data_IF_576881607285
#
_entry.id   IF_576881607285
#
_cell.length_a   1.000
_cell.length_b   1.000
_cell.length_c   1.000
_cell.angle_alpha   90.00
_cell.angle_beta   90.00
_cell.angle_gamma   90.00
#
_symmetry.space_group_name_H-M   'P 1'
#
loop_
_entity.id
_entity.type
_entity.pdbx_description
1 polymer ?
#
# COMPACT_ATOMS: atom_id res chain seq x y z
N UNK A 1 -117.07 -30.00 -53.43
CA UNK A 1 -117.61 -30.54 -52.59
C UNK A 1 -119.23 -31.15 -52.73
N UNK A 2 -120.25 -30.41 -52.80
CA UNK A 2 -121.46 -30.80 -53.04
C UNK A 2 -122.58 -31.04 -54.36
N UNK A 3 -121.95 -29.86 -55.13
CA UNK A 3 -123.02 -29.16 -56.28
C UNK A 3 -122.60 -29.65 -57.57
N UNK A 4 -121.57 -29.40 -58.00
CA UNK A 4 -120.99 -30.62 -59.13
C UNK A 4 -121.42 -32.01 -59.20
N UNK A 5 -121.29 -32.55 -57.53
CA UNK A 5 -121.67 -33.69 -57.39
C UNK A 5 -123.21 -34.34 -57.59
N UNK A 6 -123.98 -33.48 -57.25
CA UNK A 6 -124.99 -32.93 -57.19
C UNK A 6 -125.59 -33.30 -59.15
N UNK A 7 -125.02 -32.26 -59.57
CA UNK A 7 -125.43 -32.06 -61.24
C UNK A 7 -124.87 -33.13 -62.03
N UNK A 8 -124.30 -34.17 -61.49
CA UNK A 8 -123.53 -35.43 -61.87
C UNK A 8 -124.86 -36.63 -61.86
N UNK A 9 -125.04 -36.44 -60.35
CA UNK A 9 -125.93 -37.43 -60.39
C UNK A 9 -127.52 -37.29 -60.74
N UNK A 10 -128.17 -36.02 -60.99
CA UNK A 10 -128.90 -36.00 -61.18
C UNK A 10 -128.85 -36.23 -63.32
N UNK A 11 -128.05 -35.76 -63.60
CA UNK A 11 -128.14 -36.39 -64.53
C UNK A 11 -127.86 -37.98 -65.22
N UNK A 12 -127.07 -38.70 -64.81
CA UNK A 12 -127.27 -39.94 -64.64
C UNK A 12 -128.78 -40.60 -64.55
N UNK A 13 -129.22 -40.11 -63.52
CA UNK A 13 -130.94 -40.36 -62.93
C UNK A 13 -131.76 -40.21 -63.23
N UNK A 14 -131.97 -39.28 -64.54
CA UNK A 14 -132.85 -38.79 -65.46
C UNK A 14 -132.58 -39.95 -66.80
N UNK A 15 -131.64 -40.33 -66.73
CA UNK A 15 -131.22 -41.54 -68.24
C UNK A 15 -132.04 -42.99 -67.72
N UNK A 16 -132.17 -43.38 -66.44
CA UNK A 16 -132.68 -44.70 -66.33
C UNK A 16 -134.26 -44.40 -65.96
N UNK A 17 -134.75 -43.48 -65.48
CA UNK A 17 -135.97 -43.24 -66.05
C UNK A 17 -136.97 -43.42 -67.68
N UNK A 18 -136.56 -43.50 -68.75
CA UNK A 18 -137.23 -43.43 -69.80
C UNK A 18 -137.19 -45.03 -70.75
N UNK A 19 -137.34 -45.99 -69.12
CA UNK A 19 -137.51 -47.22 -69.85
C UNK A 19 -139.19 -47.71 -69.67
N UNK A 20 -140.12 -47.52 -70.53
CA UNK A 20 -140.90 -48.04 -71.26
C UNK A 20 -142.24 -47.78 -71.30
N UNK A 21 -142.88 -47.32 -72.78
CA UNK A 21 -143.96 -47.28 -73.42
C UNK A 21 -143.93 -48.04 -74.49
N UNK A 22 -144.30 -49.37 -74.76
CA UNK A 22 -145.04 -49.88 -74.97
C UNK A 22 -145.57 -50.18 -76.67
N UNK A 23 -145.37 -51.10 -77.94
CA UNK A 23 -146.49 -50.93 -78.76
C UNK A 23 -145.47 -51.72 -79.64
N UNK A 24 -144.73 -52.66 -80.25
CA UNK A 24 -145.05 -53.29 -81.40
C UNK A 24 -145.06 -55.39 -81.79
N UNK A 25 -145.67 -55.68 -82.28
CA UNK A 25 -146.50 -57.00 -81.89
C UNK A 25 -145.34 -57.83 -82.22
N UNK A 26 -145.49 -59.34 -81.68
CA UNK A 26 -144.42 -60.98 -81.94
C UNK A 26 -145.05 -60.89 -83.49
N UNK A 27 -144.21 -61.48 -84.22
CA UNK A 27 -143.96 -62.46 -85.69
C UNK A 27 -143.07 -62.84 -85.06
N UNK A 28 -143.40 -64.22 -85.28
CA UNK A 28 -142.32 -65.78 -85.06
C UNK A 28 -141.54 -65.58 -86.64
N UNK A 29 -140.21 -66.12 -85.81
CA UNK A 29 -139.49 -66.82 -87.43
C UNK A 29 -137.92 -66.13 -87.73
N UNK A 30 -136.86 -66.00 -86.84
CA UNK A 30 -135.76 -65.87 -86.93
C UNK A 30 -134.81 -66.39 -85.93
N UNK A 31 -133.71 -67.32 -86.04
CA UNK A 31 -132.44 -67.20 -85.09
C UNK A 31 -131.31 -66.98 -85.67
N UNK A 32 -130.57 -66.04 -84.51
CA UNK A 32 -129.06 -66.31 -84.18
C UNK A 32 -128.46 -65.59 -83.44
N UNK A 33 -127.61 -66.04 -82.59
CA UNK A 33 -126.42 -65.19 -82.08
C UNK A 33 -126.64 -65.02 -80.64
N UNK A 34 -126.45 -66.36 -79.59
CA UNK A 34 -126.19 -65.88 -78.49
C UNK A 34 -124.19 -64.99 -78.47
N UNK A 35 -124.25 -63.83 -77.36
CA UNK A 35 -123.29 -63.26 -77.10
C UNK A 35 -122.24 -63.77 -75.96
N UNK A 36 -121.32 -64.30 -76.25
CA UNK A 36 -120.25 -64.73 -75.63
C UNK A 36 -119.63 -63.85 -74.71
N UNK A 37 -119.97 -62.45 -74.83
CA UNK A 37 -119.09 -60.96 -74.65
C UNK A 37 -118.74 -61.31 -72.53
N UNK A 38 -120.12 -61.45 -72.02
CA UNK A 38 -119.89 -61.76 -70.43
C UNK A 38 -118.77 -62.03 -70.13
N UNK A 39 -117.96 -63.98 -70.39
CA UNK A 39 -117.14 -63.46 -69.87
C UNK A 39 -115.65 -63.14 -70.11
N UNK A 40 -115.57 -62.55 -70.96
CA UNK A 40 -114.42 -61.48 -71.28
C UNK A 40 -114.83 -60.18 -70.76
N UNK A 41 -115.92 -59.72 -70.54
CA UNK A 41 -116.36 -58.44 -69.73
C UNK A 41 -115.48 -58.85 -68.05
N UNK A 42 -116.19 -60.06 -67.65
CA UNK A 42 -115.80 -60.37 -66.38
C UNK A 42 -114.25 -60.75 -66.03
N UNK A 43 -113.43 -60.92 -67.38
CA UNK A 43 -112.01 -61.49 -66.81
C UNK A 43 -111.69 -59.80 -67.30
N UNK A 44 -111.96 -58.95 -68.12
CA UNK A 44 -111.67 -57.48 -68.25
C UNK A 44 -112.10 -56.79 -66.58
N UNK A 45 -112.73 -56.94 -65.98
CA UNK A 45 -113.48 -56.39 -64.89
C UNK A 45 -112.36 -57.11 -63.64
N UNK A 46 -111.97 -58.13 -63.68
CA UNK A 46 -111.17 -58.96 -62.67
C UNK A 46 -109.23 -58.37 -62.91
N UNK A 47 -109.28 -58.11 -63.81
CA UNK A 47 -107.86 -57.54 -64.22
C UNK A 47 -108.22 -56.05 -64.17
N UNK A 48 -109.07 -55.53 -63.69
CA UNK A 48 -109.02 -53.75 -64.00
C UNK A 48 -109.10 -53.66 -61.96
N UNK A 49 -110.05 -54.75 -61.38
CA UNK A 49 -110.01 -54.49 -59.96
C UNK A 49 -108.51 -55.04 -59.45
N UNK A 50 -107.71 -56.15 -59.88
CA UNK A 50 -106.68 -56.56 -60.00
C UNK A 50 -105.41 -55.10 -60.45
N UNK A 51 -105.64 -54.59 -60.82
CA UNK A 51 -104.82 -53.22 -61.46
C UNK A 51 -105.09 -52.19 -60.71
N UNK A 52 -106.48 -51.94 -60.31
CA UNK A 52 -106.72 -50.83 -59.28
C UNK A 52 -105.63 -51.27 -57.66
N UNK A 53 -105.98 -52.64 -57.31
CA UNK A 53 -105.55 -53.25 -56.52
C UNK A 53 -103.86 -53.21 -56.48
N UNK A 54 -103.00 -52.99 -57.57
CA UNK A 54 -101.87 -53.42 -57.66
C UNK A 54 -101.42 -51.89 -57.78
N UNK A 55 -101.80 -51.15 -58.54
CA UNK A 55 -101.62 -49.65 -58.75
C UNK A 55 -101.81 -49.04 -56.68
N UNK A 56 -103.43 -49.22 -56.36
CA UNK A 56 -103.19 -48.91 -54.87
C UNK A 56 -101.61 -49.57 -54.17
N UNK A 57 -101.21 -50.85 -54.30
CA UNK A 57 -100.91 -51.46 -53.33
C UNK A 57 -99.18 -50.75 -53.75
N UNK A 58 -98.91 -50.34 -54.96
CA UNK A 58 -97.72 -49.87 -55.62
C UNK A 58 -97.21 -48.41 -55.16
N UNK A 59 -98.49 -48.03 -54.76
CA UNK A 59 -98.62 -46.44 -54.84
C UNK A 59 -98.19 -46.53 -53.28
N UNK A 60 -98.99 -47.25 -52.26
CA UNK A 60 -98.35 -47.43 -50.94
C UNK A 60 -96.85 -47.87 -50.70
N UNK A 61 -96.77 -48.65 -51.15
CA UNK A 61 -95.66 -49.25 -51.58
C UNK A 61 -94.46 -48.10 -51.83
N UNK A 62 -94.52 -47.17 -52.63
CA UNK A 62 -93.87 -46.43 -52.99
C UNK A 62 -93.61 -45.18 -51.99
N UNK A 63 -94.98 -44.31 -51.12
CA UNK A 63 -95.14 -43.65 -49.95
C UNK A 63 -94.71 -44.39 -49.48
N UNK A 64 -94.21 -45.55 -48.76
CA UNK A 64 -94.06 -46.21 -47.34
C UNK A 64 -92.44 -46.05 -47.59
N UNK A 65 -91.69 -46.35 -49.23
CA UNK A 65 -90.12 -46.27 -49.46
C UNK A 65 -89.68 -44.73 -49.20
N UNK A 66 -90.48 -44.14 -49.68
CA UNK A 66 -90.21 -42.47 -49.84
C UNK A 66 -90.04 -42.24 -48.25
N UNK A 67 -90.91 -42.19 -47.43
CA UNK A 67 -90.99 -42.32 -46.05
C UNK A 67 -89.55 -42.57 -45.13
N UNK A 68 -89.26 -44.37 -45.43
CA UNK A 68 -87.95 -45.28 -44.92
C UNK A 68 -87.70 -44.35 -45.63
N UNK A 69 -87.17 -44.25 -46.90
CA UNK A 69 -86.08 -43.38 -47.32
C UNK A 69 -85.54 -41.99 -46.28
N UNK A 70 -86.82 -41.34 -46.11
CA UNK A 70 -86.43 -39.86 -45.87
C UNK A 70 -86.07 -39.98 -44.55
N UNK A 71 -86.38 -41.05 -43.54
CA UNK A 71 -86.16 -41.38 -42.68
C UNK A 71 -84.87 -42.02 -42.54
N UNK A 72 -84.10 -43.10 -43.37
CA UNK A 72 -83.01 -43.47 -42.76
C UNK A 72 -82.34 -42.36 -43.26
N UNK A 73 -82.48 -41.75 -44.27
CA UNK A 73 -81.43 -40.60 -45.13
C UNK A 73 -81.16 -39.56 -43.93
N UNK A 74 -82.27 -38.90 -43.20
CA UNK A 74 -82.16 -37.76 -42.07
C UNK A 74 -80.92 -38.79 -40.91
N UNK A 75 -81.41 -40.03 -40.47
CA UNK A 75 -80.79 -40.36 -39.54
C UNK A 75 -79.12 -40.58 -40.34
N UNK A 76 -78.82 -40.97 -41.11
CA UNK A 76 -77.26 -41.09 -42.10
C UNK A 76 -77.08 -39.55 -42.19
N UNK A 77 -77.36 -38.64 -42.58
CA UNK A 77 -76.90 -37.33 -42.49
C UNK A 77 -76.68 -36.77 -41.01
N UNK A 78 -77.36 -36.52 -40.05
CA UNK A 78 -77.28 -36.54 -38.35
C UNK A 78 -76.09 -37.64 -37.79
N UNK A 79 -76.19 -38.79 -38.21
CA UNK A 79 -74.98 -39.81 -37.81
C UNK A 79 -73.63 -39.27 -38.56
N UNK A 80 -73.26 -38.82 -39.89
CA UNK A 80 -72.31 -38.20 -40.46
C UNK A 80 -71.95 -36.79 -39.90
N UNK A 81 -72.79 -35.83 -39.57
CA UNK A 81 -72.72 -35.32 -38.50
C UNK A 81 -71.77 -35.27 -37.28
N UNK A 82 -72.77 -36.46 -36.84
CA UNK A 82 -71.89 -36.41 -35.29
C UNK A 82 -70.39 -37.26 -35.55
N UNK A 83 -70.32 -38.40 -36.05
CA UNK A 83 -69.08 -38.76 -36.45
C UNK A 83 -68.11 -37.10 -37.39
N UNK A 84 -68.46 -36.58 -37.93
CA UNK A 84 -67.44 -35.02 -38.07
C UNK A 84 -67.04 -34.51 -37.19
N UNK A 85 -68.06 -34.04 -36.35
CA UNK A 85 -67.96 -33.53 -34.84
C UNK A 85 -66.68 -33.86 -34.26
N UNK A 86 -67.15 -35.57 -34.08
CA UNK A 86 -66.17 -36.79 -32.69
C UNK A 86 -64.47 -36.42 -33.58
N UNK A 87 -64.77 -36.43 -34.99
CA UNK A 87 -63.39 -36.17 -36.05
C UNK A 87 -62.26 -34.98 -35.71
N UNK A 88 -63.55 -33.58 -35.71
CA UNK A 88 -62.82 -32.74 -35.51
C UNK A 88 -62.29 -32.35 -33.98
N UNK A 89 -63.31 -33.23 -33.24
CA UNK A 89 -62.35 -33.11 -32.01
C UNK A 89 -61.75 -33.57 -31.58
N UNK A 90 -61.10 -34.75 -31.90
CA UNK A 90 -60.32 -36.16 -32.00
C UNK A 90 -59.10 -35.03 -32.45
N UNK A 91 -58.72 -34.52 -33.14
CA UNK A 91 -58.05 -34.03 -34.03
C UNK A 91 -57.56 -32.46 -33.65
N UNK A 92 -58.26 -31.84 -33.13
CA UNK A 92 -57.94 -31.18 -31.75
C UNK A 92 -57.47 -31.52 -30.86
N UNK A 93 -57.93 -32.76 -29.85
CA UNK A 93 -57.14 -33.56 -29.02
C UNK A 93 -55.80 -33.82 -29.08
N UNK A 94 -55.47 -34.27 -30.71
CA UNK A 94 -54.42 -34.85 -31.03
C UNK A 94 -53.21 -33.62 -31.19
N UNK A 95 -53.91 -32.57 -31.44
CA UNK A 95 -52.99 -31.25 -31.86
C UNK A 95 -52.53 -30.76 -30.67
N UNK A 96 -53.56 -30.51 -29.26
CA UNK A 96 -53.17 -29.97 -28.16
C UNK A 96 -52.47 -30.78 -27.40
N UNK A 97 -52.35 -32.28 -27.55
CA UNK A 97 -51.68 -33.01 -26.48
C UNK A 97 -50.21 -33.36 -27.49
N UNK A 98 -50.03 -33.58 -28.94
CA UNK A 98 -48.60 -33.21 -29.16
C UNK A 98 -48.30 -31.77 -29.13
N UNK A 99 -48.68 -30.46 -29.14
CA UNK A 99 -48.00 -29.50 -28.41
C UNK A 99 -47.34 -29.54 -27.15
N UNK A 100 -48.59 -29.91 -26.06
CA UNK A 100 -48.08 -30.60 -24.67
C UNK A 100 -46.98 -31.33 -24.51
N UNK A 101 -47.11 -32.87 -25.00
CA UNK A 101 -45.72 -33.40 -25.23
C UNK A 101 -44.68 -32.44 -25.60
N UNK A 102 -44.57 -32.29 -27.01
CA UNK A 102 -43.20 -31.12 -27.17
C UNK A 102 -42.83 -30.51 -26.08
N UNK A 103 -43.81 -29.19 -25.57
CA UNK A 103 -43.60 -28.34 -24.80
C UNK A 103 -43.07 -28.80 -23.41
N UNK A 104 -43.51 -30.08 -22.63
CA UNK A 104 -43.38 -30.74 -21.40
C UNK A 104 -41.74 -31.69 -21.31
N UNK A 105 -41.16 -32.06 -23.22
CA UNK A 105 -39.89 -32.75 -23.09
C UNK A 105 -39.31 -31.27 -23.13
N UNK A 106 -39.41 -30.46 -24.15
CA UNK A 106 -38.30 -29.17 -23.79
C UNK A 106 -38.13 -28.99 -22.58
N UNK A 107 -39.00 -28.53 -21.95
CA UNK A 107 -39.19 -28.57 -20.30
C UNK A 107 -38.26 -28.89 -19.39
N UNK A 108 -38.73 -30.76 -19.79
CA UNK A 108 -37.88 -31.89 -19.20
C UNK A 108 -36.11 -31.98 -19.55
N UNK A 109 -36.06 -31.26 -20.87
CA UNK A 109 -34.41 -31.39 -21.13
C UNK A 109 -33.69 -30.39 -20.54
N UNK A 110 -34.89 -28.68 -20.51
CA UNK A 110 -33.79 -27.79 -20.15
C UNK A 110 -33.87 -28.05 -18.37
N UNK A 111 -34.47 -28.15 -17.86
CA UNK A 111 -34.48 -28.64 -16.30
C UNK A 111 -34.02 -29.79 -15.51
N UNK A 112 -33.59 -30.43 -16.76
CA UNK A 112 -32.49 -32.11 -16.52
C UNK A 112 -30.68 -30.82 -16.52
N UNK A 113 -30.92 -30.09 -17.74
CA UNK A 113 -29.41 -29.57 -18.11
C UNK A 113 -29.09 -28.43 -16.19
N UNK A 114 -30.70 -27.38 -16.22
CA UNK A 114 -30.05 -26.76 -15.17
C UNK A 114 -29.77 -27.86 -13.68
N UNK A 115 -30.46 -28.75 -13.52
CA UNK A 115 -30.56 -30.20 -12.27
C UNK A 115 -28.76 -30.14 -12.43
N UNK A 116 -28.16 -30.52 -13.39
CA UNK A 116 -26.60 -30.76 -13.58
C UNK A 116 -25.36 -29.37 -13.31
N UNK A 117 -26.06 -28.08 -14.05
CA UNK A 117 -25.32 -27.17 -13.19
C UNK A 117 -25.91 -26.57 -11.89
N UNK A 118 -26.80 -26.68 -11.37
CA UNK A 118 -27.16 -26.65 -9.98
C UNK A 118 -26.30 -27.76 -8.78
N UNK A 119 -26.33 -28.52 -9.25
CA UNK A 119 -25.22 -29.68 -8.63
C UNK A 119 -23.70 -29.48 -8.67
N UNK A 120 -23.23 -29.06 -9.72
CA UNK A 120 -21.69 -28.69 -9.84
C UNK A 120 -21.75 -27.23 -9.08
N UNK A 121 -22.82 -26.04 -8.94
CA UNK A 121 -22.88 -24.62 -8.53
C UNK A 121 -22.28 -25.15 -6.62
N UNK A 122 -23.72 -26.11 -6.13
CA UNK A 122 -23.92 -26.40 -4.67
C UNK A 122 -22.16 -27.31 -4.41
N UNK A 123 -21.85 -28.30 -5.47
CA UNK A 123 -20.80 -28.73 -4.57
C UNK A 123 -19.22 -27.77 -4.95
N UNK A 124 -19.42 -26.82 -5.72
CA UNK A 124 -18.55 -25.60 -5.39
C UNK A 124 -19.03 -24.53 -4.52
N UNK A 125 -19.92 -23.84 -4.21
CA UNK A 125 -19.79 -23.63 -2.86
C UNK A 125 -19.90 -24.11 -1.71
N UNK A 126 -20.02 -25.61 -1.70
CA UNK A 126 -19.76 -26.41 -0.08
C UNK A 126 -18.52 -26.15 -0.31
N UNK A 127 -17.31 -26.45 -1.32
CA UNK A 127 -15.98 -26.00 -0.58
C UNK A 127 -15.47 -24.47 -0.77
N UNK A 128 -15.76 -23.66 -1.46
CA UNK A 128 -15.77 -22.48 -1.13
C UNK A 128 -15.75 -22.03 0.50
N UNK A 129 -17.27 -22.57 0.71
CA UNK A 129 -17.97 -21.99 1.92
C UNK A 129 -16.92 -22.87 2.93
N UNK A 130 -16.78 -23.72 2.76
CA UNK A 130 -15.51 -24.47 3.91
C UNK A 130 -14.13 -24.29 4.12
N UNK A 131 -13.78 -23.97 2.72
CA UNK A 131 -12.38 -23.06 2.72
C UNK A 131 -12.47 -21.66 3.20
N UNK A 132 -13.61 -20.83 3.04
CA UNK A 132 -13.86 -19.41 3.48
C UNK A 132 -14.28 -19.29 4.97
N UNK A 133 -14.47 -20.27 5.36
CA UNK A 133 -15.28 -20.73 7.51
C UNK A 133 -13.54 -20.76 7.72
N UNK A 134 -12.53 -21.68 7.75
CA UNK A 134 -11.37 -22.08 8.05
C UNK A 134 -10.82 -20.69 7.65
N UNK A 135 -10.50 -20.02 6.95
CA UNK A 135 -9.54 -18.78 6.44
C UNK A 135 -10.25 -17.55 7.12
N UNK A 136 -11.83 -17.75 7.47
CA UNK A 136 -12.23 -16.54 8.62
C UNK A 136 -12.06 -17.12 10.39
N UNK A 137 -11.86 -18.03 10.30
CA UNK A 137 -11.59 -18.55 11.83
C UNK A 137 -10.02 -18.26 11.94
N UNK A 138 -8.87 -18.84 11.18
CA UNK A 138 -7.77 -18.31 10.94
C UNK A 138 -7.03 -17.30 10.98
N UNK A 139 -7.80 -16.18 10.10
CA UNK A 139 -8.08 -14.64 10.14
C UNK A 139 -8.30 -14.00 11.45
N UNK A 140 -9.30 -14.68 11.67
CA UNK A 140 -10.03 -14.13 13.38
C UNK A 140 -9.04 -14.33 14.46
N UNK A 141 -8.50 -15.40 14.65
CA UNK A 141 -7.84 -15.72 15.12
C UNK A 141 -6.39 -15.05 15.78
N UNK A 142 -5.46 -14.82 14.43
CA UNK A 142 -4.64 -14.17 14.00
C UNK A 142 -4.72 -12.44 14.41
N UNK A 143 -6.18 -12.17 13.94
CA UNK A 143 -6.03 -10.80 14.07
C UNK A 143 -6.32 -10.61 16.42
N UNK A 144 -7.04 -11.38 16.72
CA UNK A 144 -6.65 -11.07 18.13
C UNK A 144 -5.91 -11.53 18.70
N UNK A 145 -4.91 -12.17 18.25
CA UNK A 145 -3.75 -12.21 18.89
C UNK A 145 -2.48 -11.28 18.56
N UNK A 146 -2.62 -10.58 17.07
CA UNK A 146 -2.40 -9.35 16.98
C UNK A 146 -2.76 -8.29 18.04
N UNK A 147 -4.23 -8.08 17.85
CA UNK A 147 -4.70 -6.81 18.79
C UNK A 147 -4.05 -6.95 20.43
N UNK A 148 -4.32 -8.18 20.77
CA UNK A 148 -3.71 -8.38 22.32
C UNK A 148 -2.13 -8.48 22.33
N UNK A 149 -1.00 -8.42 21.29
CA UNK A 149 0.52 -8.38 21.63
C UNK A 149 0.35 -6.51 21.53
N UNK A 150 -0.10 -5.94 20.59
CA UNK A 150 -0.26 -4.56 20.53
C UNK A 150 -1.00 -3.66 21.79
N UNK A 151 -2.00 -4.08 22.11
CA UNK A 151 -2.23 -3.98 23.72
C UNK A 151 -0.56 -4.08 24.46
N UNK A 152 -0.14 -5.10 24.63
CA UNK A 152 1.02 -5.35 25.24
C UNK A 152 1.87 -4.58 25.12
N UNK A 153 2.55 -4.44 23.89
CA UNK A 153 3.49 -3.22 23.36
C UNK A 153 3.39 -2.12 23.42
N UNK A 154 1.73 -1.34 23.67
CA UNK A 154 1.64 0.11 24.17
C UNK A 154 1.94 0.01 25.29
N UNK A 155 1.06 -1.23 26.16
CA UNK A 155 1.54 -1.64 27.67
C UNK A 155 3.26 -1.22 28.15
N UNK A 156 3.79 -1.95 27.38
CA UNK A 156 5.43 -1.28 27.26
C UNK A 156 6.07 -0.51 27.55
N UNK A 157 5.65 0.53 26.66
CA UNK A 157 5.70 1.57 25.84
C UNK A 157 5.28 2.89 26.36
N UNK A 158 3.87 2.44 27.07
CA UNK A 158 3.19 3.81 28.08
C UNK A 158 3.15 3.28 29.55
N UNK A 159 3.88 2.49 30.03
CA UNK A 159 4.39 2.52 31.37
C UNK A 159 5.02 3.66 32.13
N UNK A 160 4.74 3.91 33.48
CA UNK A 160 5.58 5.47 33.51
C UNK A 160 6.85 5.20 33.76
N UNK A 161 7.50 4.07 33.77
CA UNK A 161 8.60 3.72 33.88
C UNK A 161 9.43 4.46 32.42
N UNK A 162 8.81 3.82 31.13
CA UNK A 162 8.85 4.00 30.16
C UNK A 162 8.93 5.71 29.26
N UNK A 163 7.84 6.19 30.50
CA UNK A 163 7.48 7.73 29.73
C UNK A 163 8.47 8.59 30.47
N UNK A 164 9.11 8.07 31.79
CA UNK A 164 10.26 9.17 32.50
C UNK A 164 11.41 8.90 31.78
N UNK A 165 11.81 7.44 30.98
CA UNK A 165 13.05 7.57 30.45
C UNK A 165 12.84 8.25 29.42
N UNK A 166 12.03 7.78 28.53
CA UNK A 166 11.96 8.64 26.94
C UNK A 166 11.96 10.31 27.51
N UNK A 167 11.30 10.73 28.11
CA UNK A 167 11.22 12.24 28.71
C UNK A 167 13.19 12.21 28.88
N UNK A 168 13.23 11.67 29.44
CA UNK A 168 15.24 11.92 30.26
C UNK A 168 15.61 11.28 29.36
N UNK A 169 15.47 10.84 27.73
CA UNK A 169 16.58 10.81 26.79
C UNK A 169 16.22 11.05 25.82
N UNK A 170 15.04 11.48 25.29
CA UNK A 170 14.78 12.12 24.05
C UNK A 170 14.76 13.72 23.94
N UNK A 171 14.32 14.31 25.31
CA UNK A 171 14.42 16.12 25.71
C UNK A 171 15.29 16.76 25.61
N UNK A 172 16.60 15.37 26.30
CA UNK A 172 17.95 16.34 26.67
C UNK A 172 18.57 16.73 25.03
N UNK A 173 18.81 17.99 24.64
CA UNK A 173 19.73 18.28 23.43
C UNK A 173 21.29 17.79 23.69
N UNK A 174 21.44 16.77 23.33
CA UNK A 174 22.89 15.72 23.19
C UNK A 174 23.71 16.54 22.59
N UNK A 175 24.54 16.77 23.36
CA UNK A 175 25.50 17.88 23.00
C UNK A 175 26.91 17.52 22.50
N UNK A 176 27.12 16.65 21.43
CA UNK A 176 27.91 16.65 20.76
C UNK A 176 28.95 17.38 19.88
N UNK A 177 29.46 18.46 21.00
CA UNK A 177 30.50 19.77 20.31
C UNK A 177 31.70 18.98 20.27
N UNK A 178 31.94 18.38 18.88
CA UNK A 178 33.58 17.86 19.20
C UNK A 178 34.41 18.70 18.52
N UNK A 179 35.13 19.86 19.85
CA UNK A 179 36.06 21.27 18.82
C UNK A 179 37.29 20.16 19.07
N UNK A 180 37.51 19.51 18.01
CA UNK A 180 38.95 19.38 17.54
C UNK A 180 39.72 20.55 16.61
N UNK A 181 40.99 20.52 18.43
CA UNK A 181 41.72 22.14 18.25
C UNK A 181 43.34 21.40 17.77
N UNK A 182 44.00 21.84 16.92
CA UNK A 182 45.20 21.46 16.60
C UNK A 182 46.04 22.60 16.25
N UNK A 183 47.31 23.06 17.00
CA UNK A 183 47.99 24.16 17.68
C UNK A 183 49.62 23.35 16.85
N UNK A 184 49.88 23.72 15.64
CA UNK A 184 51.04 23.83 15.22
C UNK A 184 52.30 24.78 15.24
N UNK A 185 53.30 24.52 15.79
CA UNK A 185 54.65 25.10 17.01
C UNK A 185 54.97 25.86 15.26
N UNK A 186 54.97 26.83 15.15
CA UNK A 186 56.15 27.46 14.25
C UNK A 186 56.33 29.14 14.67
N UNK A 187 57.41 29.29 15.74
CA UNK A 187 57.99 30.38 16.32
C UNK A 187 59.09 30.48 16.78
N UNK A 188 60.14 29.14 16.38
CA UNK A 188 61.42 28.69 16.79
C UNK A 188 62.66 29.25 16.19
N UNK A 189 62.32 29.23 14.72
CA UNK A 189 63.62 29.38 13.88
C UNK A 189 63.61 30.58 13.24
N UNK A 190 63.41 32.19 13.80
CA UNK A 190 63.64 33.19 13.35
C UNK A 190 65.00 33.60 14.32
N UNK A 191 65.21 33.53 15.28
CA UNK A 191 66.32 33.90 16.32
C UNK A 191 67.35 33.90 16.04
N UNK A 192 67.52 32.67 15.40
CA UNK A 192 68.93 32.34 15.80
C UNK A 192 70.08 32.62 14.53
N UNK A 193 69.42 33.39 13.11
CA UNK A 193 70.05 34.19 12.04
C UNK A 193 71.22 35.37 12.80
N UNK A 194 70.29 36.04 13.64
CA UNK A 194 70.70 37.15 13.70
C UNK A 194 71.76 37.37 14.69
N UNK A 195 72.35 36.61 15.46
CA UNK A 195 73.60 36.23 15.78
C UNK A 195 75.06 35.99 15.57
N UNK A 196 74.78 35.91 14.10
CA UNK A 196 75.62 35.33 13.44
C UNK A 196 76.62 36.69 12.46
N UNK A 197 75.63 37.71 12.42
CA UNK A 197 76.35 39.04 12.09
C UNK A 197 77.34 40.03 12.48
N UNK A 198 77.27 39.72 13.71
CA UNK A 198 77.75 41.01 14.66
C UNK A 198 79.30 40.38 15.13
N UNK A 199 79.74 39.35 14.76
CA UNK A 199 81.75 39.49 15.38
C UNK A 199 82.49 39.58 14.25
N UNK A 200 82.18 40.32 13.18
CA UNK A 200 83.50 40.42 12.42
C UNK A 200 83.59 41.91 12.02
N UNK A 201 83.64 42.77 13.07
CA UNK A 201 84.59 44.32 12.98
C UNK A 201 85.30 44.74 14.23
N UNK A 202 85.79 43.97 14.64
CA UNK A 202 86.86 44.07 15.53
C UNK A 202 88.23 43.90 15.82
N UNK A 203 89.24 43.78 14.99
CA UNK A 203 90.60 44.07 14.53
C UNK A 203 91.12 45.43 13.96
N UNK A 204 92.09 46.11 14.53
CA UNK A 204 92.71 46.84 13.78
C UNK A 204 93.51 47.86 15.00
N UNK A 205 95.07 47.77 14.94
CA UNK A 205 95.68 48.11 15.32
C UNK A 205 97.19 48.77 14.78
N UNK A 206 97.60 50.21 14.71
CA UNK A 206 98.88 50.75 15.14
C UNK A 206 99.47 51.73 15.90
N UNK A 207 100.64 52.09 15.85
CA UNK A 207 101.53 53.00 17.19
C UNK A 207 102.72 53.13 16.42
N UNK A 208 103.58 54.30 17.18
CA UNK A 208 104.49 54.28 16.48
C UNK A 208 105.65 54.66 17.86
N UNK A 209 106.85 55.52 17.36
CA UNK A 209 107.60 56.15 18.44
C UNK A 209 109.24 55.43 18.64
N UNK A 210 110.36 56.20 18.82
CA UNK A 210 112.03 55.28 18.88
C UNK A 210 112.95 56.74 19.26
N UNK A 211 113.52 56.63 20.31
CA UNK A 211 115.10 57.24 20.53
C UNK A 211 115.01 59.15 20.50
N UNK A 212 116.24 59.41 20.93
CA UNK A 212 117.72 59.61 21.77
C UNK A 212 118.06 60.45 22.33
N UNK A 213 119.20 60.37 23.47
CA UNK A 213 120.71 61.56 23.52
C UNK A 213 120.07 62.51 23.84
N UNK A 214 121.99 63.23 23.86
CA UNK A 214 122.88 62.85 24.83
C UNK A 214 123.93 64.44 24.80
N UNK A 215 125.02 64.23 25.76
CA UNK A 215 126.59 65.46 25.76
C UNK A 215 125.79 66.50 26.38
N UNK A 216 127.22 67.14 27.74
CA UNK A 216 128.17 67.38 27.50
C UNK A 216 129.43 68.63 26.98
N UNK A 217 130.26 69.32 27.77
CA UNK A 217 131.14 69.60 28.72
C UNK A 217 131.16 71.24 28.58
N UNK A 218 132.34 71.58 29.51
CA UNK A 218 133.47 71.82 30.79
C UNK A 218 134.15 73.17 31.35
N UNK A 219 134.88 73.98 31.73
CA UNK A 219 136.11 73.44 32.97
C UNK A 219 136.36 74.92 33.07
N UNK A 220 136.71 75.15 34.26
CA UNK A 220 137.67 76.08 35.01
C UNK A 220 138.70 75.45 36.23
N UNK A 221 140.26 75.23 35.85
CA UNK A 221 140.72 74.00 36.77
C UNK A 221 141.11 74.62 38.38
N UNK A 222 141.35 75.44 38.32
CA UNK A 222 141.83 75.83 40.41
C UNK A 222 140.89 76.45 40.81
N UNK A 223 139.66 77.08 40.31
CA UNK A 223 138.19 76.65 41.36
C UNK A 223 138.08 75.74 40.91
N UNK A 224 137.96 74.97 40.41
CA UNK A 224 137.77 73.09 40.35
C UNK A 224 138.34 73.05 41.71
N UNK A 225 139.37 72.50 41.62
CA UNK A 225 140.11 71.60 42.95
C UNK A 225 139.48 72.01 44.62
N UNK A 226 138.71 73.16 44.28
CA UNK A 226 138.05 73.75 45.77
C UNK A 226 136.39 73.40 45.66
N UNK A 227 135.85 73.96 44.63
CA UNK A 227 134.47 73.18 44.20
C UNK A 227 133.98 72.60 44.23
N UNK A 228 135.06 71.15 42.95
CA UNK A 228 135.44 70.51 43.39
C UNK A 228 135.05 69.54 44.31
N UNK A 229 135.89 69.75 45.43
CA UNK A 229 136.26 69.26 47.42
C UNK A 229 134.56 69.64 47.32
N UNK A 230 133.74 70.70 47.47
CA UNK A 230 132.47 71.02 47.62
C UNK A 230 131.28 70.31 46.48
N UNK A 231 131.44 69.79 45.47
CA UNK A 231 130.94 69.53 44.41
C UNK A 231 130.97 67.80 44.41
N UNK A 232 132.41 67.02 45.02
CA UNK A 232 132.12 66.04 45.68
C UNK A 232 131.20 66.05 46.88
N UNK A 233 131.22 66.94 47.46
CA UNK A 233 130.62 66.50 48.84
C UNK A 233 128.94 66.89 48.61
N UNK A 234 129.07 67.84 47.84
CA UNK A 234 127.35 68.08 47.29
C UNK A 234 126.94 67.77 46.59
N UNK A 235 127.79 66.87 45.60
CA UNK A 235 127.09 66.01 44.40
C UNK A 235 126.84 64.78 45.41
N UNK A 236 127.61 64.07 46.25
CA UNK A 236 127.29 63.24 47.07
C UNK A 236 126.29 63.19 47.75
N UNK A 237 125.69 64.57 48.38
CA UNK A 237 124.70 64.91 49.25
C UNK A 237 123.65 64.79 48.04
N UNK A 238 123.34 65.58 47.11
CA UNK A 238 122.82 65.86 46.11
C UNK A 238 122.31 64.01 45.19
N UNK A 239 123.44 63.46 45.21
CA UNK A 239 123.09 62.11 45.32
C UNK A 239 122.28 61.22 46.01
N UNK A 240 122.79 61.35 47.22
CA UNK A 240 122.05 60.79 48.54
C UNK A 240 120.50 61.69 48.35
N UNK A 241 119.93 62.92 48.50
CA UNK A 241 118.81 63.58 48.03
C UNK A 241 118.25 62.79 46.63
N UNK A 242 118.68 62.62 45.68
CA UNK A 242 118.57 62.61 44.32
C UNK A 242 117.90 60.78 44.64
N UNK A 243 118.53 59.85 45.26
CA UNK A 243 118.03 58.72 45.89
C UNK A 243 117.10 58.80 46.74
N UNK A 244 116.68 59.74 47.79
CA UNK A 244 115.51 59.80 48.46
C UNK A 244 114.63 60.33 47.82
N UNK A 245 114.72 61.33 47.06
CA UNK A 245 113.71 62.10 45.94
C UNK A 245 112.92 60.73 45.49
N UNK A 246 113.80 60.26 44.33
CA UNK A 246 113.72 59.11 43.58
C UNK A 246 112.77 57.84 44.25
N UNK A 247 113.32 57.84 45.26
CA UNK A 247 112.86 56.65 45.98
C UNK A 247 110.81 57.30 47.01
N UNK A 248 111.06 58.63 47.29
CA UNK A 248 110.06 58.99 47.73
C UNK A 248 109.04 59.17 46.74
N UNK A 249 109.47 59.14 45.11
CA UNK A 249 108.59 59.45 44.24
C UNK A 249 107.95 58.43 43.86
N UNK A 250 108.98 57.21 43.98
CA UNK A 250 108.57 55.87 43.26
C UNK A 250 107.74 55.40 44.52
N UNK A 251 107.86 55.72 46.00
CA UNK A 251 107.04 54.55 46.83
C UNK A 251 105.80 55.62 46.61
N UNK A 252 105.25 56.75 46.53
CA UNK A 252 104.53 57.68 46.41
C UNK A 252 103.68 57.32 44.84
N UNK A 253 104.37 57.22 43.68
CA UNK A 253 103.83 56.26 42.59
C UNK A 253 103.03 55.39 42.76
N UNK A 254 103.83 53.92 43.30
CA UNK A 254 103.74 52.70 43.89
C UNK A 254 102.18 52.89 44.78
N UNK A 255 102.14 53.82 45.39
CA UNK A 255 100.80 54.22 46.57
C UNK A 255 99.74 54.51 45.75
N UNK A 256 100.26 55.84 45.23
CA UNK A 256 98.81 56.34 44.25
C UNK A 256 98.36 55.40 43.18
N UNK A 257 99.43 54.64 42.57
CA UNK A 257 99.02 53.28 41.50
C UNK A 257 97.90 52.31 42.14
N UNK A 258 98.49 51.67 43.81
CA UNK A 258 97.72 50.62 44.43
C UNK A 258 96.35 51.27 45.38
N UNK A 259 96.34 52.72 45.35
CA UNK A 259 94.97 52.94 46.10
C UNK A 259 94.07 53.43 44.61
N UNK A 260 94.41 54.01 43.47
CA UNK A 260 94.02 54.17 42.55
C UNK A 260 93.04 52.78 42.07
N UNK A 261 93.77 51.67 41.92
CA UNK A 261 93.73 50.58 41.42
C UNK A 261 92.91 49.49 42.26
N UNK A 262 92.53 50.35 43.86
CA UNK A 262 91.75 50.21 45.28
C UNK A 262 90.34 50.57 44.59
N UNK A 263 90.24 51.76 44.42
CA UNK A 263 89.26 52.74 44.58
C UNK A 263 88.28 52.26 43.16
N UNK A 264 89.18 51.58 41.86
CA UNK A 264 88.40 51.16 40.69
C UNK A 264 87.98 50.05 40.92
N UNK A 265 88.43 48.79 41.66
CA UNK A 265 88.05 47.75 42.14
C UNK A 265 86.60 48.00 42.84
N UNK A 266 86.75 49.35 44.03
CA UNK A 266 85.61 49.29 44.61
C UNK A 266 84.09 49.67 44.03
N UNK A 267 84.71 50.75 42.93
CA UNK A 267 83.89 50.98 42.05
C UNK A 267 82.94 49.82 41.70
N UNK A 268 84.22 48.94 40.84
CA UNK A 268 83.54 47.52 39.97
C UNK A 268 82.76 46.92 41.01
N UNK A 269 83.21 46.59 42.15
CA UNK A 269 82.04 45.84 43.44
C UNK A 269 80.66 46.52 43.55
N UNK A 270 80.82 48.01 44.07
CA UNK A 270 79.93 48.88 44.27
C UNK A 270 78.87 48.66 42.75
N UNK A 271 78.85 48.90 41.74
CA UNK A 271 78.22 48.60 40.76
C UNK A 271 77.40 47.13 40.66
N UNK A 272 78.43 45.80 40.68
CA UNK A 272 78.26 44.34 41.13
C UNK A 272 76.76 44.54 41.90
N UNK A 273 77.20 45.04 42.96
CA UNK A 273 76.42 45.26 44.74
C UNK A 273 75.08 45.22 43.91
N UNK A 274 75.13 46.64 42.81
CA UNK A 274 73.91 47.46 42.42
C UNK A 274 73.19 46.54 41.36
N UNK A 275 73.53 45.75 40.66
CA UNK A 275 73.28 44.86 39.72
C UNK A 275 72.80 43.63 39.60
N UNK A 276 73.17 43.15 41.26
CA UNK A 276 73.03 42.12 41.82
C UNK A 276 71.51 42.14 42.74
N UNK A 277 71.74 43.59 43.26
CA UNK A 277 70.20 43.95 43.81
C UNK A 277 69.03 43.77 43.10
N UNK A 278 69.09 44.79 42.08
CA UNK A 278 67.90 44.97 41.02
C UNK A 278 67.82 43.10 40.41
N UNK A 279 68.55 42.40 40.01
CA UNK A 279 68.31 41.00 39.92
C UNK A 279 67.47 40.30 41.12
N UNK A 280 68.05 40.70 42.58
CA UNK A 280 67.20 39.90 43.63
C UNK A 280 65.64 40.16 43.23
N UNK A 281 65.45 41.95 43.24
CA UNK A 281 64.07 42.77 43.34
C UNK A 281 63.13 42.22 42.33
N UNK A 282 63.83 41.96 41.21
CA UNK A 282 63.72 41.22 40.19
C UNK A 282 62.94 39.93 40.22
N UNK A 283 64.11 39.32 41.07
CA UNK A 283 63.76 37.50 41.11
C UNK A 283 62.52 37.11 41.87
N UNK A 284 62.88 38.18 43.71
CA UNK A 284 61.90 38.11 44.55
C UNK A 284 60.38 38.46 44.03
N UNK A 285 59.87 39.46 42.96
CA UNK A 285 58.52 39.91 41.98
C UNK A 285 58.03 38.91 41.61
N UNK A 286 59.40 38.50 40.40
CA UNK A 286 58.70 37.12 39.73
C UNK A 286 58.21 36.03 40.72
N UNK A 287 58.78 35.44 42.22
CA UNK A 287 58.81 34.24 42.38
C UNK A 287 57.29 34.83 43.56
N UNK A 288 57.19 36.04 43.43
CA UNK A 288 55.54 36.33 44.27
C UNK A 288 54.52 36.53 43.38
N UNK A 289 54.69 36.61 41.95
CA UNK A 289 54.10 36.37 40.87
C UNK A 289 53.92 35.20 40.62
N UNK A 290 55.04 34.21 40.27
CA UNK A 290 54.48 32.97 40.00
C UNK A 290 54.03 31.94 41.07
N UNK A 291 54.01 32.33 42.34
CA UNK A 291 53.14 31.75 43.73
C UNK A 291 51.92 32.28 43.54
N UNK A 292 51.41 33.25 43.17
CA UNK A 292 49.84 33.86 43.06
C UNK A 292 49.49 32.59 41.68
N UNK A 293 49.95 32.62 40.82
CA UNK A 293 49.93 32.03 39.43
C UNK A 293 49.23 30.45 39.92
N UNK A 294 50.63 29.90 40.99
CA UNK A 294 50.35 28.45 41.23
C UNK A 294 49.18 28.25 41.99
N UNK A 295 48.71 29.21 42.87
CA UNK A 295 47.63 29.03 43.77
C UNK A 295 45.98 29.29 42.91
N UNK A 296 46.36 30.16 42.10
CA UNK A 296 45.04 30.32 41.16
C UNK A 296 44.64 29.38 40.06
N UNK A 297 46.14 28.61 39.11
CA UNK A 297 45.40 26.96 38.97
C UNK A 297 44.98 26.07 40.07
N UNK A 298 45.92 26.15 40.82
CA UNK A 298 45.21 25.06 42.33
C UNK A 298 43.92 25.38 42.16
N UNK A 299 43.61 26.39 42.07
CA UNK A 299 42.07 26.36 42.32
C UNK A 299 41.29 26.53 41.04
N UNK A 300 41.90 26.65 39.83
CA UNK A 300 41.22 26.12 38.47
C UNK A 300 41.31 24.67 38.35
N UNK A 301 42.16 24.08 38.83
CA UNK A 301 42.61 22.54 38.84
C UNK A 301 41.61 21.81 39.67
N UNK A 302 40.65 22.75 40.58
CA UNK A 302 39.80 21.93 42.08
C UNK A 302 38.37 21.65 40.64
N UNK A 303 38.28 22.99 40.73
CA UNK A 303 37.12 23.32 39.89
C UNK A 303 36.58 22.68 38.48
N UNK A 304 38.06 22.30 37.91
CA UNK A 304 37.99 21.28 36.52
C UNK A 304 37.80 20.06 36.81
N UNK A 305 37.97 19.62 38.39
CA UNK A 305 37.79 18.31 38.77
C UNK A 305 36.35 18.17 38.87
N UNK A 306 35.81 19.02 40.25
CA UNK A 306 34.81 19.24 40.20
C UNK A 306 33.76 19.32 39.08
N UNK A 307 33.96 19.81 38.12
CA UNK A 307 33.05 19.66 36.81
C UNK A 307 33.37 18.24 36.28
N UNK A 308 34.43 17.91 36.44
CA UNK A 308 34.45 16.12 35.26
C UNK A 308 33.93 15.26 36.19
N UNK A 309 33.85 15.25 37.42
CA UNK A 309 33.45 14.35 38.23
C UNK A 309 31.60 14.45 38.36
N UNK A 310 30.83 15.66 38.16
CA UNK A 310 29.77 15.91 37.93
C UNK A 310 29.42 15.96 36.78
N UNK A 311 29.98 16.09 35.16
CA UNK A 311 29.98 15.66 34.32
C UNK A 311 29.92 14.35 34.26
N UNK A 312 30.97 13.03 34.60
CA UNK A 312 30.78 11.80 34.75
C UNK A 312 30.07 11.37 35.30
N UNK A 313 29.30 11.90 36.20
CA UNK A 313 27.81 11.11 37.16
C UNK A 313 26.89 11.36 36.18
N UNK A 314 26.42 12.51 35.57
CA UNK A 314 25.59 12.91 34.50
C UNK A 314 25.74 11.74 33.20
N UNK A 315 26.93 11.39 33.20
CA UNK A 315 26.92 10.57 32.00
C UNK A 315 26.74 9.06 32.25
N UNK A 316 26.84 8.88 33.39
CA UNK A 316 26.89 7.75 33.88
C UNK A 316 25.34 7.39 34.32
N UNK A 317 24.90 8.32 34.75
CA UNK A 317 23.12 8.24 34.64
C UNK A 317 22.47 8.08 33.35
N UNK A 318 23.10 9.21 32.21
CA UNK A 318 22.19 9.18 31.02
C UNK A 318 22.39 7.89 30.25
N UNK A 319 23.94 6.93 30.29
CA UNK A 319 24.18 5.54 29.69
C UNK A 319 23.01 4.54 30.52
N UNK A 320 22.85 4.96 31.62
CA UNK A 320 21.49 3.63 32.28
C UNK A 320 20.37 3.62 32.13
N UNK A 321 20.41 5.22 31.75
CA UNK A 321 18.67 5.34 30.91
C UNK A 321 18.94 5.09 29.94
N UNK A 322 19.52 5.24 29.22
CA UNK A 322 19.80 4.92 27.11
C UNK A 322 19.73 3.48 27.35
N UNK A 323 20.11 2.64 28.13
CA UNK A 323 20.06 1.18 28.26
C UNK A 323 18.87 0.71 28.73
N UNK A 324 18.25 0.98 29.63
CA UNK A 324 16.91 0.67 29.89
C UNK A 324 15.54 1.19 28.73
N UNK A 325 15.87 2.77 28.02
CA UNK A 325 15.18 2.94 27.25
C UNK A 325 15.28 2.19 25.90
N UNK A 326 16.64 1.34 25.65
CA UNK A 326 17.12 0.06 24.51
C UNK A 326 16.41 -1.10 24.66
N UNK A 327 16.11 -1.18 26.06
CA UNK A 327 15.20 -2.39 26.84
C UNK A 327 14.08 -2.73 26.89
N UNK A 328 13.68 -1.38 27.21
CA UNK A 328 11.70 -1.00 26.60
C UNK A 328 11.44 -1.46 25.45
N UNK A 329 12.44 -0.73 24.41
CA UNK A 329 12.06 -0.94 22.92
C UNK A 329 12.06 -2.03 22.48
N UNK A 330 13.09 -3.10 23.05
CA UNK A 330 13.15 -4.17 22.38
C UNK A 330 12.28 -5.13 22.79
N UNK A 331 11.68 -5.14 24.19
CA UNK A 331 10.86 -5.75 24.87
C UNK A 331 9.45 -5.44 23.44
N UNK A 332 9.23 -4.59 23.46
CA UNK A 332 7.83 -4.24 22.67
C UNK A 332 8.23 -4.45 21.27
N UNK A 333 9.24 -4.41 20.75
CA UNK A 333 9.96 -4.75 18.99
C UNK A 333 9.96 -6.67 19.24
N UNK A 334 10.01 -7.28 20.96
CA UNK A 334 10.08 -8.90 20.47
C UNK A 334 8.92 -9.42 20.52
N UNK A 335 7.98 -8.96 21.40
CA UNK A 335 6.47 -8.94 21.17
C UNK A 335 5.80 -8.18 20.41
N UNK A 336 6.16 -7.54 19.10
CA UNK A 336 5.76 -7.44 18.30
C UNK A 336 5.95 -8.65 17.09
N UNK A 337 7.16 -9.29 17.30
CA UNK A 337 8.48 -9.94 16.40
C UNK A 337 7.15 -11.87 17.16
N UNK A 338 6.93 -11.91 17.79
CA UNK A 338 6.01 -12.94 18.33
C UNK A 338 4.93 -13.18 17.23
N UNK A 339 3.93 -11.96 17.37
CA UNK A 339 2.85 -12.68 16.37
C UNK A 339 3.38 -12.53 14.75
N UNK A 340 4.13 -11.29 14.29
CA UNK A 340 4.58 -11.51 13.17
C UNK A 340 5.67 -12.92 12.78
N UNK A 341 6.58 -13.35 13.08
CA UNK A 341 6.88 -14.41 13.16
C UNK A 341 6.33 -15.59 13.04
N UNK A 342 5.46 -15.87 13.88
CA UNK A 342 4.82 -17.25 13.71
C UNK A 342 3.68 -16.74 12.68
N UNK A 343 2.85 -15.28 12.52
CA UNK A 343 1.84 -15.17 11.24
C UNK A 343 2.44 -15.07 10.22
N UNK A 344 3.59 -15.01 9.77
CA UNK A 344 3.84 -14.74 8.88
C UNK A 344 3.82 -16.30 7.64
N UNK A 345 3.74 -17.12 8.08
CA UNK A 345 3.03 -18.43 7.45
C UNK A 345 1.09 -17.74 6.79
N UNK A 346 0.55 -17.03 7.44
CA UNK A 346 -0.37 -16.52 7.53
C UNK A 346 -0.67 -15.42 6.45
N UNK A 347 0.60 -14.59 6.38
CA UNK A 347 0.97 -13.61 5.48
C UNK A 347 1.87 -14.04 3.89
N UNK A 348 1.52 -15.15 3.74
CA UNK A 348 1.94 -15.77 2.27
C UNK A 348 0.85 -15.22 1.95
N UNK A 349 0.88 -14.22 0.78
CA UNK A 349 -0.26 -13.95 -0.36
C UNK A 349 -0.35 -14.53 -1.54
N UNK A 350 -1.26 -15.47 -1.48
CA UNK A 350 -1.49 -16.49 -2.32
C UNK A 350 -2.35 -14.94 -2.78
N UNK A 351 -2.78 -14.89 -4.38
CA UNK A 351 -3.17 -13.15 -4.85
C UNK A 351 -4.17 -13.03 -4.19
N UNK A 352 -4.63 -12.32 -3.75
CA UNK A 352 -5.66 -12.30 -2.80
C UNK A 352 -7.02 -12.77 -3.40
N UNK A 353 -7.30 -13.61 -2.99
CA UNK A 353 -8.81 -14.28 -4.15
C UNK A 353 -9.40 -13.90 -4.88
N UNK A 354 -9.40 -13.50 -6.31
CA UNK A 354 -9.39 -12.57 -7.18
C UNK A 354 -10.54 -11.63 -7.34
N UNK A 355 -10.21 -10.68 -6.80
CA UNK A 355 -11.24 -9.71 -6.26
C UNK A 355 -12.24 -9.74 -7.63
N UNK A 356 -14.10 -10.62 -7.08
CA UNK A 356 -14.72 -11.67 -7.64
C UNK A 356 -15.46 -10.49 -8.46
N UNK A 357 -14.62 -9.85 -10.15
CA UNK A 357 -15.62 -9.41 -11.05
C UNK A 357 -16.85 -10.53 -11.17
N UNK A 358 -18.21 -9.98 -10.78
CA UNK A 358 -19.26 -10.89 -11.29
C UNK A 358 -19.41 -10.41 -12.86
N UNK A 359 -18.33 -10.70 -13.51
CA UNK A 359 -18.66 -10.48 -15.17
C UNK A 359 -19.55 -11.43 -15.10
N UNK A 360 -20.34 -11.32 -15.64
CA UNK A 360 -21.50 -11.98 -16.26
C UNK A 360 -21.41 -12.47 -17.44
N UNK A 361 -20.54 -13.25 -17.97
CA UNK A 361 -20.09 -13.85 -18.99
C UNK A 361 -19.91 -15.67 -18.61
N UNK A 362 -20.90 -16.16 -19.61
CA UNK A 362 -21.19 -17.99 -19.49
C UNK A 362 -20.58 -19.00 -19.44
N UNK A 363 -19.01 -18.77 -18.99
CA UNK A 363 -17.95 -19.69 -19.05
C UNK A 363 -17.79 -19.78 -17.54
N UNK A 364 -18.15 -19.66 -16.28
CA UNK A 364 -17.33 -19.92 -14.84
C UNK A 364 -18.46 -21.31 -14.51
N UNK A 365 -18.25 -22.50 -14.43
CA UNK A 365 -19.07 -22.74 -13.82
C UNK A 365 -19.42 -22.83 -12.24
N UNK A 366 -18.56 -21.80 -11.40
CA UNK A 366 -18.84 -21.32 -10.42
C UNK A 366 -20.03 -20.14 -10.27
N UNK A 367 -20.67 -20.01 -11.20
CA UNK A 367 -21.73 -19.12 -10.92
C UNK A 367 -22.89 -20.10 -10.86
N UNK A 368 -23.79 -19.40 -10.45
CA UNK A 368 -24.98 -19.99 -10.69
C UNK A 368 -26.03 -19.15 -11.39
N UNK A 369 -27.17 -20.17 -11.80
CA UNK A 369 -28.07 -19.92 -13.40
C UNK A 369 -27.80 -18.45 -13.26
N UNK A 370 -27.47 -17.92 -14.81
CA UNK A 370 -27.53 -16.42 -14.83
C UNK A 370 -28.84 -15.61 -14.61
N UNK A 371 -28.81 -14.31 -14.08
CA UNK A 371 -29.77 -13.64 -13.77
C UNK A 371 -30.53 -13.14 -15.33
N UNK A 372 -31.81 -13.38 -15.17
CA UNK A 372 -32.79 -13.24 -15.70
C UNK A 372 -32.69 -12.24 -17.15
N UNK A 373 -31.52 -12.07 -17.75
CA UNK A 373 -31.77 -10.79 -18.56
C UNK A 373 -32.80 -10.78 -19.16
N UNK A 374 -33.65 -10.00 -19.51
CA UNK A 374 -35.25 -10.05 -19.92
C UNK A 374 -36.16 -11.06 -19.58
N UNK A 375 -37.38 -10.53 -18.87
CA UNK A 375 -38.81 -11.21 -19.37
C UNK A 375 -39.22 -11.16 -20.63
N UNK A 376 -38.39 -12.17 -21.40
CA UNK A 376 -39.27 -12.24 -23.12
C UNK A 376 -40.70 -12.68 -22.65
N UNK A 377 -41.39 -12.41 -22.80
CA UNK A 377 -43.24 -13.16 -22.65
C UNK A 377 -43.13 -13.78 -23.60
N UNK A 378 -43.27 -15.74 -23.14
CA UNK A 378 -43.22 -16.12 -23.75
C UNK A 378 -44.73 -15.79 -25.54
N UNK A 379 -45.07 -16.50 -26.15
CA UNK A 379 -46.18 -16.04 -27.67
C UNK A 379 -47.28 -17.02 -26.59
N UNK A 380 -47.26 -17.88 -26.08
CA UNK A 380 -48.47 -18.72 -25.46
C UNK A 380 -48.18 -18.37 -24.17
N UNK A 381 -49.88 -17.79 -23.68
CA UNK A 381 -49.46 -17.60 -22.69
C UNK A 381 -50.48 -18.19 -21.25
N UNK A 382 -50.51 -17.72 -19.82
CA UNK A 382 -51.10 -18.30 -18.73
C UNK A 382 -50.55 -19.53 -18.08
N UNK A 383 -49.25 -19.35 -17.45
CA UNK A 383 -48.79 -19.11 -16.10
C UNK A 383 -47.68 -18.60 -15.64
N UNK A 384 -47.67 -17.86 -14.50
CA UNK A 384 -46.41 -17.82 -13.65
C UNK A 384 -46.75 -18.07 -11.90
N UNK A 385 -46.32 -18.83 -11.33
CA UNK A 385 -46.40 -19.48 -9.89
C UNK A 385 -44.92 -18.42 -9.24
#
# INVERSE_FOLDING_TARGET
>A
GKDKLAVLKAFFQQAEDMGSSSVLRKIPGFQSYTPQSGQIFGILRQMQEDFEGDLSHAQKAELKAIEDYKGLKQAKEAEIEAGRKQQTQLEQEDAEFREKNVQAYEEFLDTQAQVKTDKTFLANLQKRCAETDKEYEARTKSRLEEIVAVQDTIAYLSSDDAFENFDKTMNTPSSFLQTRRSSALKKGEQVLRLRAAQALRRTGSAQLEVLAQAVQLDAFEKVKAAIDAMVVELGKQQQEEIQHRDWCIDETNKNNRSLAAAEDKKADLESEISDLTKTIEGLTKSIKEKKADIAEMQVEMKKASEIREAENADFQQMVMDQQITQAILTKALDRMKEVYADNIYALDQQPGAPHIQTSSNHTDPGNGPARFDKYEKSASGNKVL
#
